data_IF_875585808547
#
_entry.id   IF_875585808547
#
_cell.length_a   1.000
_cell.length_b   1.000
_cell.length_c   1.000
_cell.angle_alpha   90.00
_cell.angle_beta   90.00
_cell.angle_gamma   90.00
#
_symmetry.space_group_name_H-M   'P 1'
#
loop_
_entity.id
_entity.type
_entity.pdbx_description
1 polymer ?
#
# COMPACT_ATOMS: atom_id res chain seq x y z
N UNK A 1 30.46 1.38 -38.14
CA UNK A 1 30.25 1.62 -36.80
C UNK A 1 28.68 1.98 -35.77
N UNK A 2 27.45 1.15 -36.98
CA UNK A 2 26.35 1.76 -36.42
C UNK A 2 25.21 0.40 -36.63
N UNK A 3 26.13 -1.19 -36.62
CA UNK A 3 25.85 -1.78 -36.92
C UNK A 3 25.46 -3.16 -35.96
N UNK A 4 25.74 -3.15 -34.92
CA UNK A 4 25.59 -3.93 -33.52
C UNK A 4 24.60 -3.25 -32.48
N UNK A 5 24.31 -2.41 -32.72
CA UNK A 5 23.14 -2.44 -31.70
C UNK A 5 21.76 -2.57 -32.06
N UNK A 6 21.68 -3.24 -33.40
CA UNK A 6 20.23 -3.48 -34.00
C UNK A 6 20.12 -5.08 -33.59
N UNK A 7 21.18 -6.05 -33.23
CA UNK A 7 21.18 -7.09 -33.04
C UNK A 7 20.58 -7.60 -31.68
N UNK A 8 20.76 -6.92 -30.63
CA UNK A 8 20.32 -6.94 -29.51
C UNK A 8 18.84 -6.40 -28.79
N UNK A 9 18.61 -6.61 -29.69
CA UNK A 9 16.73 -6.53 -29.45
C UNK A 9 15.77 -7.78 -30.14
N UNK A 10 16.45 -8.44 -30.61
CA UNK A 10 16.01 -9.54 -31.30
C UNK A 10 15.76 -11.17 -30.58
N UNK A 11 16.38 -10.45 -29.37
CA UNK A 11 16.02 -11.62 -28.32
C UNK A 11 15.49 -11.58 -26.77
N UNK A 12 14.19 -10.83 -27.61
CA UNK A 12 13.41 -10.31 -26.03
C UNK A 12 12.14 -11.90 -26.36
N UNK A 13 12.16 -12.88 -25.43
CA UNK A 13 11.35 -14.45 -25.07
C UNK A 13 9.99 -13.78 -25.70
N UNK A 14 9.55 -14.10 -26.75
CA UNK A 14 7.96 -14.06 -26.98
C UNK A 14 6.86 -14.86 -26.59
N UNK A 15 7.35 -14.53 -24.59
CA UNK A 15 5.59 -15.69 -24.23
C UNK A 15 5.49 -14.56 -22.71
N UNK A 16 4.94 -13.82 -22.68
CA UNK A 16 4.14 -12.47 -22.11
C UNK A 16 2.67 -12.88 -22.83
N UNK A 17 1.95 -13.51 -22.37
CA UNK A 17 0.94 -14.26 -22.93
C UNK A 17 -0.28 -12.57 -22.74
N UNK A 18 -0.76 -12.57 -24.06
CA UNK A 18 -1.51 -11.19 -24.34
C UNK A 18 -2.71 -10.90 -23.35
N UNK A 19 -2.64 -10.74 -22.50
CA UNK A 19 -3.83 -9.67 -21.49
C UNK A 19 -4.23 -8.38 -22.31
N UNK A 20 -5.68 -8.93 -22.53
CA UNK A 20 -6.22 -8.07 -23.77
C UNK A 20 -6.72 -6.55 -23.55
N UNK A 21 -6.09 -5.55 -23.10
CA UNK A 21 -6.31 -4.65 -22.73
C UNK A 21 -5.30 -3.12 -22.48
N UNK A 22 -4.62 -3.51 -22.94
CA UNK A 22 -3.07 -2.62 -23.17
C UNK A 22 -3.10 -2.02 -24.34
N UNK A 23 -3.72 -0.65 -24.32
CA UNK A 23 -4.16 0.25 -25.45
C UNK A 23 -2.87 1.65 -24.90
N UNK A 24 -1.44 1.46 -25.78
CA UNK A 24 -0.83 2.07 -26.04
C UNK A 24 -1.17 3.81 -26.71
N UNK A 25 -1.07 4.57 -25.69
CA UNK A 25 -0.71 5.59 -26.25
C UNK A 25 -0.19 7.09 -25.98
N UNK A 26 0.20 7.42 -27.21
CA UNK A 26 1.83 8.47 -27.26
C UNK A 26 0.98 9.68 -26.75
N UNK A 27 1.98 9.68 -25.71
CA UNK A 27 1.90 11.54 -25.14
C UNK A 27 2.86 11.98 -25.89
N UNK A 28 2.69 13.42 -26.46
CA UNK A 28 2.97 14.43 -27.64
C UNK A 28 4.66 14.82 -27.26
N UNK A 29 4.67 14.56 -26.01
CA UNK A 29 5.95 15.18 -25.95
C UNK A 29 7.40 13.91 -25.00
N UNK A 30 7.20 13.04 -25.10
CA UNK A 30 8.45 12.25 -24.68
C UNK A 30 8.17 10.86 -25.63
N UNK A 31 8.98 10.09 -25.90
CA UNK A 31 9.40 9.06 -26.26
C UNK A 31 9.15 7.82 -25.16
N UNK A 32 7.81 7.70 -24.07
CA UNK A 32 7.91 7.25 -23.48
C UNK A 32 6.55 6.58 -23.11
N UNK A 33 5.75 5.74 -23.73
CA UNK A 33 4.26 4.81 -24.25
C UNK A 33 3.94 4.36 -22.01
N UNK A 34 3.38 5.06 -21.76
CA UNK A 34 2.61 4.38 -20.48
C UNK A 34 1.40 3.49 -20.47
N UNK A 35 1.13 2.67 -19.63
CA UNK A 35 0.02 1.27 -19.66
C UNK A 35 -1.37 2.32 -19.47
N UNK A 36 -2.03 2.33 -20.02
CA UNK A 36 -3.46 2.49 -19.70
C UNK A 36 -4.54 1.81 -18.88
N UNK A 37 -3.64 0.83 -19.05
CA UNK A 37 -4.67 -0.91 -18.53
C UNK A 37 -4.58 -0.32 -16.48
N UNK A 38 -3.74 0.32 -16.07
CA UNK A 38 -3.60 0.13 -14.67
C UNK A 38 -4.79 1.19 -13.73
N UNK A 39 -5.38 1.50 -14.17
CA UNK A 39 -6.39 2.54 -13.73
C UNK A 39 -8.02 1.76 -13.21
N UNK A 40 -8.04 0.50 -14.39
CA UNK A 40 -9.07 -0.05 -14.25
C UNK A 40 -8.86 -1.27 -13.24
N UNK A 41 -7.50 -1.51 -13.69
CA UNK A 41 -7.33 -2.63 -12.45
C UNK A 41 -6.52 -2.28 -10.79
N UNK A 42 -6.57 -0.96 -10.45
CA UNK A 42 -6.64 -0.21 -9.90
C UNK A 42 -8.20 0.09 -8.97
N UNK A 43 -9.08 0.10 -9.57
CA UNK A 43 -10.42 -0.34 -9.03
C UNK A 43 -11.16 -1.13 -8.77
N UNK A 44 -10.55 -2.15 -9.19
CA UNK A 44 -10.74 -3.90 -8.84
C UNK A 44 -10.41 -4.27 -7.98
N UNK A 45 -8.84 -3.81 -7.81
CA UNK A 45 -8.19 -4.28 -6.79
C UNK A 45 -8.58 -3.02 -4.75
N UNK A 46 -8.92 -2.28 -5.50
CA UNK A 46 -9.75 -1.59 -3.70
C UNK A 46 -11.11 -1.69 -3.69
N UNK A 47 -11.90 -2.12 -4.65
CA UNK A 47 -13.66 -3.62 -4.31
C UNK A 47 -13.05 -4.31 -3.64
N UNK A 48 -11.95 -5.59 -4.06
CA UNK A 48 -12.09 -6.42 -3.98
C UNK A 48 -11.22 -6.39 -2.32
N UNK A 49 -10.20 -5.56 -2.10
CA UNK A 49 -9.60 -5.16 -0.80
C UNK A 49 -10.42 -4.68 0.50
N UNK A 50 -11.67 -4.23 -0.21
CA UNK A 50 -13.20 -3.67 0.33
C UNK A 50 -13.97 -4.98 0.84
N UNK A 51 -13.91 -5.81 -0.02
CA UNK A 51 -14.71 -6.81 0.32
C UNK A 51 -14.19 -8.16 1.29
N UNK A 52 -13.02 -8.41 0.84
CA UNK A 52 -12.32 -9.11 2.06
C UNK A 52 -12.06 -9.17 3.17
N UNK A 53 -11.56 -7.62 3.38
CA UNK A 53 -12.08 -6.61 4.76
C UNK A 53 -13.69 -7.15 5.43
N UNK A 54 -14.57 -6.62 4.64
CA UNK A 54 -15.75 -7.17 5.07
C UNK A 54 -16.00 -8.38 5.57
N UNK A 55 -15.43 -9.03 4.98
CA UNK A 55 -15.96 -10.91 4.97
C UNK A 55 -15.28 -11.03 6.43
N UNK A 56 -13.55 -10.67 6.40
CA UNK A 56 -13.40 -10.92 7.61
C UNK A 56 -14.18 -10.48 9.04
N UNK A 57 -14.29 -9.20 8.55
CA UNK A 57 -15.14 -8.50 9.61
C UNK A 57 -16.67 -9.21 10.27
N UNK A 58 -17.21 -9.78 9.12
CA UNK A 58 -18.48 -10.51 9.57
C UNK A 58 -18.11 -11.89 10.04
N UNK A 59 -17.47 -12.63 9.45
CA UNK A 59 -16.96 -13.71 10.12
C UNK A 59 -16.59 -13.89 11.61
N UNK A 60 -15.42 -12.61 11.99
CA UNK A 60 -15.50 -12.36 13.85
C UNK A 60 -16.71 -11.84 14.43
N UNK A 61 -17.39 -11.00 13.52
CA UNK A 61 -18.82 -10.74 14.74
C UNK A 61 -19.85 -12.09 14.68
N UNK A 62 -19.74 -12.78 13.92
CA UNK A 62 -20.43 -14.13 13.81
C UNK A 62 -20.09 -15.10 14.73
N UNK A 63 -18.77 -15.44 14.92
CA UNK A 63 -17.76 -16.13 15.51
C UNK A 63 -18.13 -15.62 17.24
N UNK A 64 -17.69 -14.20 17.40
CA UNK A 64 -18.31 -13.53 18.79
C UNK A 64 -19.49 -13.52 19.24
N UNK A 65 -20.77 -13.22 18.42
CA UNK A 65 -22.19 -13.47 18.30
C UNK A 65 -21.94 -15.28 18.77
N UNK A 66 -21.57 -15.98 17.92
CA UNK A 66 -22.16 -17.95 18.78
C UNK A 66 -21.15 -18.05 20.20
N UNK A 67 -20.03 -17.71 20.25
CA UNK A 67 -19.74 -17.25 21.46
C UNK A 67 -20.13 -17.24 22.66
N UNK A 68 -21.06 -15.79 22.52
CA UNK A 68 -22.02 -14.76 23.82
C UNK A 68 -23.18 -16.00 23.48
N UNK A 69 -23.73 -16.25 22.77
CA UNK A 69 -24.68 -16.96 22.59
C UNK A 69 -24.31 -18.96 23.22
N UNK A 70 -23.49 -19.12 23.63
CA UNK A 70 -22.83 -20.61 24.29
C UNK A 70 -22.84 -20.43 25.29
N UNK A 71 -22.53 -18.85 26.19
CA UNK A 71 -22.58 -18.51 27.56
C UNK A 71 -23.66 -18.05 28.08
N UNK A 72 -24.98 -17.45 27.27
CA UNK A 72 -26.03 -17.29 27.68
C UNK A 72 -26.99 -19.08 27.73
N UNK A 73 -26.98 -19.83 26.73
CA UNK A 73 -27.11 -21.20 26.46
C UNK A 73 -26.68 -21.99 28.07
N UNK A 74 -25.42 -21.91 28.70
CA UNK A 74 -25.00 -22.67 29.92
C UNK A 74 -25.58 -21.91 30.96
N UNK A 75 -26.25 -20.58 30.50
CA UNK A 75 -26.69 -20.12 32.16
C UNK A 75 -25.51 -19.09 33.11
N UNK A 76 -24.53 -18.86 32.18
CA UNK A 76 -23.29 -18.62 32.80
C UNK A 76 -23.28 -16.86 33.00
N UNK A 77 -24.10 -16.32 31.74
CA UNK A 77 -23.75 -15.00 32.14
C UNK A 77 -25.84 -14.43 31.45
N UNK A 78 -25.89 -13.18 32.17
CA UNK A 78 -27.60 -12.97 32.34
C UNK A 78 -27.92 -12.14 29.85
N UNK A 79 -28.65 -11.84 29.40
CA UNK A 79 -28.83 -10.82 28.71
C UNK A 79 -28.30 -9.12 28.82
N UNK A 80 -28.89 -8.89 30.28
CA UNK A 80 -28.12 -7.17 30.80
C UNK A 80 -27.11 -7.36 30.44
N UNK A 81 -26.06 -8.50 31.14
CA UNK A 81 -24.94 -8.62 31.41
C UNK A 81 -24.25 -8.45 29.78
N UNK A 82 -24.75 -9.23 29.23
CA UNK A 82 -23.75 -9.43 27.78
C UNK A 82 -24.24 -7.48 26.95
N UNK A 83 -25.34 -7.36 27.31
CA UNK A 83 -25.44 -5.94 26.78
C UNK A 83 -24.70 -5.33 27.09
N UNK A 84 -24.71 -4.62 28.19
CA UNK A 84 -23.72 -3.88 29.08
C UNK A 84 -22.13 -4.17 28.98
N UNK A 85 -21.61 -5.59 28.63
CA UNK A 85 -20.51 -5.86 27.59
C UNK A 85 -20.12 -4.79 26.52
N UNK A 86 -21.53 -5.03 25.82
CA UNK A 86 -21.23 -4.75 24.13
C UNK A 86 -21.19 -3.21 24.37
N UNK A 87 -21.82 -2.52 25.11
CA UNK A 87 -21.70 -0.99 25.46
C UNK A 87 -20.46 -0.55 25.64
N UNK A 88 -20.36 -0.61 26.83
CA UNK A 88 -19.05 -0.41 27.34
C UNK A 88 -17.44 -0.52 26.62
N UNK A 89 -17.84 -1.94 25.87
CA UNK A 89 -16.75 -2.19 24.79
C UNK A 89 -16.34 -1.22 23.17
N UNK A 90 -17.96 -0.98 23.36
CA UNK A 90 -18.12 0.05 21.74
C UNK A 90 -17.09 1.16 22.49
N UNK A 91 -18.30 1.88 23.94
CA UNK A 91 -17.42 3.35 24.20
C UNK A 91 -15.65 3.16 24.62
N UNK A 92 -15.01 1.93 24.79
CA UNK A 92 -13.89 1.84 25.11
C UNK A 92 -13.12 1.92 23.57
N UNK A 93 -13.90 1.18 22.71
CA UNK A 93 -13.03 1.29 21.67
C UNK A 93 -13.20 2.38 20.87
N UNK A 94 -14.12 2.97 20.77
CA UNK A 94 -14.43 4.30 20.34
C UNK A 94 -13.24 5.70 21.11
N UNK A 95 -13.28 5.73 22.13
CA UNK A 95 -12.32 6.41 23.11
C UNK A 95 -10.83 6.07 22.52
N UNK A 96 -10.15 4.61 22.45
CA UNK A 96 -9.28 4.41 22.15
C UNK A 96 -9.13 4.67 20.46
N UNK A 97 -9.60 4.40 19.65
CA UNK A 97 -9.67 5.02 18.21
C UNK A 97 -9.52 6.49 17.94
N UNK A 98 -10.43 7.40 19.23
CA UNK A 98 -10.07 8.93 19.25
C UNK A 98 -8.84 9.02 19.63
N UNK A 99 -8.19 8.28 20.61
CA UNK A 99 -6.80 8.33 21.08
C UNK A 99 -6.19 8.39 19.89
N UNK A 100 -5.91 7.06 19.21
CA UNK A 100 -4.64 6.68 18.02
C UNK A 100 -5.12 7.98 17.39
N UNK A 101 -6.45 8.24 16.68
CA UNK A 101 -6.32 8.67 15.38
C UNK A 101 -5.84 10.59 16.06
N UNK A 102 -6.32 11.00 17.12
CA UNK A 102 -5.90 12.40 17.64
C UNK A 102 -4.67 12.59 17.77
N UNK A 103 -3.92 11.55 18.89
CA UNK A 103 -2.98 11.82 19.88
C UNK A 103 -1.96 10.69 18.77
N UNK A 104 -1.62 10.06 18.64
CA UNK A 104 -0.50 8.74 18.02
C UNK A 104 -0.53 9.17 16.53
N UNK A 105 -1.56 9.68 15.84
CA UNK A 105 -1.27 10.20 14.72
C UNK A 105 -0.27 11.48 14.04
N UNK A 106 -0.75 12.47 15.18
CA UNK A 106 0.37 13.21 14.87
C UNK A 106 1.78 12.95 15.71
N UNK A 107 1.83 12.04 16.56
CA UNK A 107 3.34 12.39 17.02
C UNK A 107 3.83 11.26 16.77
N UNK A 108 3.53 10.29 15.89
CA UNK A 108 4.06 9.12 14.43
C UNK A 108 5.17 9.58 13.77
N UNK A 109 5.51 11.12 13.34
CA UNK A 109 6.76 11.94 13.03
C UNK A 109 7.69 11.89 13.70
N UNK A 110 7.46 12.45 15.32
CA UNK A 110 8.39 12.42 16.02
C UNK A 110 9.11 11.05 16.81
N UNK A 111 8.20 10.34 16.11
CA UNK A 111 8.28 9.04 17.04
C UNK A 111 9.78 8.07 16.49
N UNK A 112 8.56 8.30 14.66
CA UNK A 112 9.60 7.87 13.73
C UNK A 112 11.38 8.80 13.36
N UNK A 113 11.60 9.65 14.03
CA UNK A 113 12.85 10.42 14.15
C UNK A 113 14.02 10.16 15.43
N UNK A 114 13.13 9.10 16.25
CA UNK A 114 13.65 8.25 17.24
C UNK A 114 14.84 7.48 16.89
N UNK A 115 16.07 7.74 17.92
CA UNK A 115 17.14 6.39 17.17
C UNK A 115 17.09 4.85 16.99
N UNK A 116 15.71 4.61 17.90
CA UNK A 116 15.34 2.93 17.84
C UNK A 116 14.72 2.65 16.24
N UNK A 117 14.06 3.77 16.23
CA UNK A 117 13.41 3.84 14.63
C UNK A 117 14.24 3.86 13.30
N UNK A 118 15.32 4.58 13.58
CA UNK A 118 16.14 4.77 12.93
C UNK A 118 16.83 3.51 12.30
N UNK A 119 17.34 2.43 13.61
CA UNK A 119 17.94 1.38 13.92
C UNK A 119 17.14 0.22 13.13
N UNK A 120 15.86 0.64 13.09
CA UNK A 120 14.62 -0.68 12.90
C UNK A 120 14.92 -0.27 11.39
N UNK A 121 15.20 1.20 10.56
CA UNK A 121 15.01 1.91 9.51
C UNK A 121 13.15 1.71 9.01
N UNK A 122 12.65 2.22 9.78
CA UNK A 122 11.45 2.34 10.08
C UNK A 122 10.88 3.17 9.00
N UNK A 123 10.51 2.87 7.90
CA UNK A 123 10.21 4.71 6.90
C UNK A 123 8.27 5.05 6.88
N UNK A 124 8.28 5.83 7.15
CA UNK A 124 7.18 6.46 6.76
C UNK A 124 6.36 6.70 5.46
N UNK A 125 5.09 5.80 4.97
CA UNK A 125 4.98 5.67 3.21
C UNK A 125 3.52 6.02 3.18
N UNK A 126 2.88 6.85 4.34
CA UNK A 126 1.52 6.89 4.42
C UNK A 126 0.77 7.98 3.31
N UNK A 127 1.83 8.54 2.81
CA UNK A 127 1.53 9.88 2.00
C UNK A 127 1.69 9.30 0.74
N UNK A 128 2.31 8.73 -0.15
CA UNK A 128 2.97 7.99 -0.45
C UNK A 128 2.05 7.32 -1.55
N UNK A 129 1.01 7.70 -2.36
CA UNK A 129 0.53 6.85 -3.50
C UNK A 129 0.44 5.69 -4.23
N UNK A 130 1.96 5.81 -4.62
CA UNK A 130 2.61 4.51 -5.67
C UNK A 130 3.76 4.39 -4.80
N UNK A 131 3.89 3.99 -4.05
CA UNK A 131 5.77 3.23 -3.28
C UNK A 131 6.58 2.64 -4.75
N UNK A 132 6.08 2.07 -5.29
CA UNK A 132 7.09 1.19 -6.00
C UNK A 132 7.74 2.57 -7.57
N UNK A 133 6.81 3.38 -7.93
CA UNK A 133 7.00 4.79 -9.27
C UNK A 133 7.32 5.61 -7.84
N UNK A 134 7.70 5.72 -6.59
CA UNK A 134 8.03 6.43 -5.85
C UNK A 134 9.92 6.27 -5.74
N UNK A 135 9.95 4.90 -5.92
CA UNK A 135 10.97 4.48 -5.34
C UNK A 135 12.07 4.35 -6.78
N UNK A 136 11.28 4.10 -7.97
CA UNK A 136 11.78 3.78 -8.98
C UNK A 136 12.16 5.27 -9.38
N UNK A 137 11.48 6.37 -9.26
CA UNK A 137 11.46 8.17 -9.96
C UNK A 137 12.92 8.44 -8.98
N UNK A 138 13.29 8.46 -7.68
CA UNK A 138 14.14 8.70 -6.64
C UNK A 138 15.69 7.94 -7.09
N UNK A 139 15.59 6.56 -7.79
CA UNK A 139 16.70 6.17 -8.02
C UNK A 139 17.04 6.40 -8.79
N UNK A 140 16.13 6.71 -10.27
CA UNK A 140 16.62 6.69 -11.40
C UNK A 140 17.39 8.66 -11.27
N UNK A 141 16.39 9.31 -10.44
CA UNK A 141 17.27 10.25 -10.44
C UNK A 141 18.14 10.64 -9.92
N UNK A 142 18.58 9.53 -9.06
CA UNK A 142 19.98 9.65 -8.15
C UNK A 142 20.79 8.87 -9.41
N UNK A 143 20.71 8.22 -9.66
CA UNK A 143 21.24 8.38 -11.14
C UNK A 143 22.01 8.72 -11.89
N UNK A 144 20.73 9.74 -12.10
CA UNK A 144 21.52 10.72 -12.98
C UNK A 144 22.18 12.29 -12.61
N UNK A 145 21.84 12.30 -11.30
CA UNK A 145 22.69 13.12 -10.60
C UNK A 145 24.44 12.21 -10.36
N UNK A 146 24.12 11.53 -9.89
CA UNK A 146 25.55 10.29 -9.97
C UNK A 146 26.72 10.66 -11.32
N UNK A 147 25.32 10.71 -12.93
CA UNK A 147 26.07 10.04 -14.07
C UNK A 147 26.80 12.22 -13.95
N UNK A 148 25.96 12.80 -14.17
CA UNK A 148 26.45 14.32 -14.17
C UNK A 148 27.69 14.42 -13.33
N UNK A 149 27.73 14.05 -12.00
CA UNK A 149 28.90 13.96 -11.51
C UNK A 149 30.43 13.88 -12.05
N UNK A 150 30.35 12.37 -13.08
CA UNK A 150 31.04 11.72 -13.15
C UNK A 150 31.68 11.95 -14.94
N UNK A 151 31.02 13.37 -15.37
CA UNK A 151 31.39 13.68 -16.63
C UNK A 151 32.41 14.74 -16.19
N UNK A 152 33.80 14.52 -16.33
CA UNK A 152 34.89 15.43 -16.06
C UNK A 152 34.71 16.80 -16.90
N UNK A 153 34.44 17.50 -16.01
CA UNK A 153 34.77 19.03 -16.56
C UNK A 153 35.77 19.12 -17.61
N UNK A 154 35.78 18.90 -18.53
CA UNK A 154 36.68 19.23 -19.42
C UNK A 154 37.66 21.02 -19.39
N UNK A 155 38.18 21.26 -19.25
CA UNK A 155 38.96 22.56 -18.75
C UNK A 155 39.52 22.98 -20.04
N UNK A 156 38.93 23.98 -20.93
CA UNK A 156 39.01 24.42 -21.65
C UNK A 156 40.47 25.44 -21.84
#
# INVERSE_FOLDING_TARGET
MALEDNVKYCNLPKNIESDPDYEWVPLSLTTVEYPKGKLQHMNNKTSLESIWRAILTTVCLLAASIVTYSRIYLQYHTWNQVLTGILVGFIFASIWFAATFLIFTPLYPTIASWRVSEFLLLRDTTLIPNVLWFEYTKSRQEARARARKLVPMKSQ
#
